data_IF_325555509995
#
_entry.id   IF_325555509995
#
_cell.length_a   1.000
_cell.length_b   1.000
_cell.length_c   1.000
_cell.angle_alpha   90.00
_cell.angle_beta   90.00
_cell.angle_gamma   90.00
#
_symmetry.space_group_name_H-M   'P 1'
#
loop_
_entity.id
_entity.type
_entity.pdbx_description
1 polymer ?
#
# COMPACT_ATOMS: atom_id res chain seq x y z
N UNK A 1 -24.78 15.20 17.02
CA UNK A 1 -24.82 13.95 15.84
C UNK A 1 -23.67 14.26 15.33
N UNK A 2 -22.40 13.63 15.51
CA UNK A 2 -21.54 12.96 14.75
C UNK A 2 -22.02 13.05 12.77
N UNK A 3 -21.37 13.65 11.62
CA UNK A 3 -21.66 14.01 10.95
C UNK A 3 -21.04 11.93 10.37
N UNK A 4 -22.11 11.12 9.97
CA UNK A 4 -21.12 9.98 9.35
C UNK A 4 -20.26 10.19 7.99
N UNK A 5 -19.65 9.76 8.05
CA UNK A 5 -18.41 9.96 7.16
C UNK A 5 -18.94 9.88 5.71
N UNK A 6 -18.63 10.52 4.53
CA UNK A 6 -19.61 10.56 3.32
C UNK A 6 -19.37 9.12 2.65
N UNK A 7 -17.65 8.47 2.50
CA UNK A 7 -17.41 7.35 1.95
C UNK A 7 -17.78 5.61 2.77
N UNK A 8 -18.92 5.92 3.45
CA UNK A 8 -19.58 4.87 3.72
C UNK A 8 -20.59 4.57 3.08
N UNK A 9 -20.62 3.81 2.84
CA UNK A 9 -21.24 2.21 1.43
C UNK A 9 -22.36 1.40 2.49
N UNK A 10 -23.38 1.66 1.87
CA UNK A 10 -24.82 0.36 2.21
C UNK A 10 -24.06 -1.36 2.16
N UNK A 11 -24.26 -1.90 3.38
CA UNK A 11 -23.83 -3.39 3.18
C UNK A 11 -23.91 -4.32 2.27
N UNK A 12 -25.62 -3.76 1.76
CA UNK A 12 -25.90 -4.68 0.04
C UNK A 12 -24.72 -4.62 -0.87
N UNK A 13 -24.83 -2.88 -0.99
CA UNK A 13 -23.04 -2.90 -2.26
C UNK A 13 -22.10 -3.23 -1.58
N UNK A 14 -21.46 -3.41 -0.43
CA UNK A 14 -20.15 -4.30 0.03
C UNK A 14 -20.60 -5.84 -0.47
N UNK A 15 -21.24 -6.09 0.19
CA UNK A 15 -21.56 -7.86 -0.59
C UNK A 15 -21.50 -8.02 -1.94
N UNK A 16 -21.99 -6.78 -2.80
CA UNK A 16 -22.10 -7.21 -4.09
C UNK A 16 -20.74 -6.71 -4.60
N UNK A 17 -20.13 -5.74 -4.18
CA UNK A 17 -18.46 -5.55 -4.47
C UNK A 17 -17.72 -7.21 -4.10
N UNK A 18 -17.92 -7.37 -3.04
CA UNK A 18 -17.40 -8.73 -2.53
C UNK A 18 -17.80 -9.86 -3.46
N UNK A 19 -18.96 -10.34 -3.51
CA UNK A 19 -19.16 -11.09 -4.95
C UNK A 19 -18.87 -11.15 -6.18
N UNK A 20 -19.23 -9.84 -6.27
CA UNK A 20 -18.69 -9.88 -7.87
C UNK A 20 -16.86 -9.74 -8.02
N UNK A 21 -16.06 -9.73 -7.24
CA UNK A 21 -14.78 -10.34 -7.08
C UNK A 21 -14.48 -11.81 -6.94
N UNK A 22 -15.24 -12.27 -6.42
CA UNK A 22 -15.66 -13.69 -6.07
C UNK A 22 -15.53 -14.86 -7.17
N UNK A 23 -16.63 -13.73 -8.04
CA UNK A 23 -17.24 -14.43 -8.94
C UNK A 23 -16.53 -14.49 -10.45
N UNK A 24 -16.07 -13.28 -10.32
CA UNK A 24 -15.74 -12.68 -11.87
C UNK A 24 -13.99 -12.39 -11.97
N UNK A 25 -13.14 -12.32 -11.10
CA UNK A 25 -11.59 -11.89 -10.78
C UNK A 25 -10.92 -12.87 -10.29
N UNK A 26 -11.60 -13.51 -9.20
CA UNK A 26 -10.15 -14.41 -8.32
C UNK A 26 -10.21 -15.70 -9.50
N UNK A 27 -10.95 -16.13 -10.18
CA UNK A 27 -11.14 -17.44 -10.72
C UNK A 27 -10.16 -17.29 -11.93
N UNK A 28 -9.94 -15.96 -12.44
CA UNK A 28 -8.75 -15.93 -13.75
C UNK A 28 -7.40 -15.77 -13.26
N UNK A 29 -7.89 -15.12 -11.76
CA UNK A 29 -6.16 -15.24 -10.93
C UNK A 29 -5.79 -16.40 -10.52
N UNK A 30 -6.92 -17.26 -9.99
CA UNK A 30 -6.34 -18.35 -9.94
C UNK A 30 -6.38 -19.08 -11.05
N UNK A 31 -6.85 -19.47 -11.68
CA UNK A 31 -6.69 -20.34 -13.20
C UNK A 31 -5.05 -19.82 -13.60
N UNK A 32 -4.73 -18.17 -13.60
CA UNK A 32 -3.25 -18.26 -14.42
C UNK A 32 -2.07 -18.34 -13.15
N UNK A 33 -2.31 -18.38 -12.08
CA UNK A 33 -1.24 -18.62 -11.31
C UNK A 33 -0.97 -20.12 -11.34
N UNK A 34 -2.07 -21.15 -11.07
CA UNK A 34 -2.38 -22.06 -10.85
C UNK A 34 -1.70 -23.22 -12.29
N UNK A 35 -1.32 -22.33 -13.64
CA UNK A 35 -1.11 -22.46 -14.43
C UNK A 35 0.92 -22.26 -14.48
N UNK A 36 0.82 -20.99 -14.35
CA UNK A 36 2.29 -20.71 -14.28
C UNK A 36 3.38 -21.27 -12.76
N UNK A 37 2.83 -22.34 -12.17
CA UNK A 37 3.13 -22.82 -11.28
C UNK A 37 2.59 -24.16 -11.07
N UNK A 38 3.67 -24.96 -12.08
CA UNK A 38 3.02 -26.63 -11.71
C UNK A 38 3.34 -27.62 -10.49
N UNK A 39 4.16 -26.82 -9.58
CA UNK A 39 4.72 -27.97 -8.61
C UNK A 39 4.33 -27.19 -7.10
N UNK A 40 3.13 -26.91 -7.11
CA UNK A 40 2.05 -25.92 -5.90
C UNK A 40 2.13 -27.21 -5.03
N UNK A 41 2.43 -26.85 -3.90
CA UNK A 41 1.79 -27.56 -2.48
C UNK A 41 0.56 -27.73 -2.54
N UNK A 42 -0.43 -26.96 -2.66
CA UNK A 42 -1.71 -26.78 -2.95
C UNK A 42 -1.94 -25.88 -3.92
N UNK A 43 -3.08 -25.79 -4.35
CA UNK A 43 -3.63 -25.36 -5.41
C UNK A 43 -3.83 -23.73 -4.86
N UNK A 44 -3.50 -22.52 -6.10
CA UNK A 44 -3.55 -21.12 -5.72
C UNK A 44 -4.90 -20.56 -5.38
N UNK A 45 -4.98 -20.27 -4.01
CA UNK A 45 -6.45 -19.70 -4.26
C UNK A 45 -6.42 -17.60 -3.89
N UNK A 46 -7.24 -17.21 -5.15
CA UNK A 46 -7.09 -15.45 -4.96
C UNK A 46 -6.89 -14.95 -3.37
N UNK A 47 -6.23 -13.94 -2.88
CA UNK A 47 -6.23 -13.03 -1.86
C UNK A 47 -7.57 -11.91 -2.04
N UNK A 48 -8.08 -12.62 -1.06
CA UNK A 48 -9.78 -11.37 -1.11
C UNK A 48 -9.67 -10.62 -0.35
N UNK A 49 -8.97 -10.21 0.51
CA UNK A 49 -8.55 -9.53 1.67
C UNK A 49 -7.64 -9.20 2.67
N UNK A 50 -6.92 -8.39 2.87
CA UNK A 50 -6.02 -7.50 3.51
C UNK A 50 -6.17 -7.27 5.45
N UNK A 51 -5.71 -7.60 6.29
CA UNK A 51 -6.04 -6.95 7.68
C UNK A 51 -5.03 -6.03 8.06
N UNK A 52 -5.22 -4.70 7.83
CA UNK A 52 -4.21 -3.77 9.14
C UNK A 52 -4.84 -3.89 10.44
N UNK A 53 -4.16 -3.91 11.49
CA UNK A 53 -4.00 -3.69 12.63
C UNK A 53 -4.29 -2.35 12.91
N UNK A 54 -5.27 -1.99 13.77
CA UNK A 54 -6.23 -0.76 13.30
C UNK A 54 -5.41 0.09 14.28
N UNK A 55 -5.02 -0.27 15.31
CA UNK A 55 -3.80 0.61 16.30
C UNK A 55 -2.59 0.73 15.67
N UNK A 56 -1.90 0.17 14.92
CA UNK A 56 -0.91 0.27 14.28
C UNK A 56 -0.82 1.39 13.14
N UNK A 57 -2.17 1.06 12.20
CA UNK A 57 -2.76 1.94 11.57
C UNK A 57 -2.60 3.10 11.52
N UNK A 58 -3.49 3.74 12.74
CA UNK A 58 -3.68 5.02 13.55
C UNK A 58 -2.57 5.43 13.92
N UNK A 59 -1.73 4.64 14.30
CA UNK A 59 0.14 5.28 15.00
C UNK A 59 0.96 5.36 13.81
N UNK A 60 0.84 4.85 12.41
CA UNK A 60 1.12 5.05 11.08
C UNK A 60 0.49 5.93 10.80
N UNK A 61 -0.49 6.12 10.70
CA UNK A 61 -1.53 8.05 10.18
C UNK A 61 -0.93 9.18 11.34
N UNK A 62 -0.50 8.86 12.13
CA UNK A 62 -0.05 10.37 13.47
C UNK A 62 1.51 10.23 13.15
N UNK A 63 2.27 9.12 12.56
CA UNK A 63 3.72 9.23 11.88
C UNK A 63 3.96 10.06 10.92
N UNK A 64 2.92 9.91 9.83
CA UNK A 64 2.92 10.34 8.43
C UNK A 64 2.57 11.68 8.39
N UNK A 65 1.79 12.04 9.17
CA UNK A 65 1.28 13.29 10.03
C UNK A 65 2.46 14.24 10.52
N UNK A 66 2.90 13.54 11.38
CA UNK A 66 4.14 14.44 12.12
C UNK A 66 5.44 14.64 11.22
N UNK A 67 5.86 13.61 10.55
CA UNK A 67 6.98 13.74 9.96
C UNK A 67 6.70 14.50 8.57
N UNK A 68 5.69 14.57 7.82
CA UNK A 68 5.20 15.91 6.89
C UNK A 68 5.29 17.21 7.14
N UNK A 69 4.21 17.18 8.33
CA UNK A 69 4.37 18.71 8.93
C UNK A 69 6.03 19.23 9.52
N UNK A 70 6.75 18.08 9.52
CA UNK A 70 8.53 18.80 9.73
C UNK A 70 9.10 19.09 8.66
N UNK A 71 8.93 18.06 7.76
CA UNK A 71 9.13 18.27 6.12
C UNK A 71 8.53 19.30 5.58
N UNK A 72 7.42 20.24 6.12
CA UNK A 72 6.43 21.51 5.11
C UNK A 72 5.65 21.05 4.24
N UNK A 73 5.44 19.25 4.28
CA UNK A 73 4.19 19.09 3.13
C UNK A 73 3.13 18.83 3.56
N UNK A 74 1.93 18.69 3.39
CA UNK A 74 0.65 18.20 3.59
C UNK A 74 0.22 16.77 2.96
N UNK A 75 -0.29 15.73 3.77
CA UNK A 75 -0.61 14.32 3.04
C UNK A 75 -1.85 14.77 2.33
N UNK A 76 -2.46 14.30 1.13
CA UNK A 76 -3.42 14.38 0.69
C UNK A 76 -4.40 13.35 0.55
N UNK A 77 -3.52 12.03 0.76
CA UNK A 77 -4.53 11.13 0.98
C UNK A 77 -3.44 9.91 0.75
N UNK A 78 -3.73 8.68 1.52
CA UNK A 78 -2.69 7.21 2.12
C UNK A 78 -3.14 6.77 0.19
N UNK A 79 -2.40 6.27 -0.73
CA UNK A 79 -2.35 5.78 -1.96
C UNK A 79 -1.95 3.88 -1.55
N UNK A 80 -3.22 2.99 -2.11
CA UNK A 80 -2.99 1.69 -1.81
C UNK A 80 -2.47 0.97 -2.87
N UNK A 81 -0.72 0.49 -2.92
CA UNK A 81 -0.86 -0.49 -4.14
C UNK A 81 -0.50 -1.70 -4.17
N UNK A 82 -1.09 -1.94 -5.14
CA UNK A 82 -0.72 -3.72 -5.17
C UNK A 82 0.25 -4.31 -5.37
N UNK A 83 0.33 -5.70 -4.78
CA UNK A 83 2.02 -5.87 -5.11
C UNK A 83 1.59 -7.88 -4.72
N UNK A 84 2.91 -8.59 -5.33
CA UNK A 84 2.58 -9.66 -4.93
C UNK A 84 4.28 -10.29 -4.20
N UNK A 85 4.19 -10.97 -2.88
CA UNK A 85 4.93 -11.42 -1.84
C UNK A 85 5.81 -12.65 -3.55
N UNK A 86 7.38 -12.72 -3.01
CA UNK A 86 8.10 -13.20 -3.83
C UNK A 86 7.55 -14.97 -4.00
N UNK A 87 7.56 -15.51 -4.77
CA UNK A 87 7.47 -16.82 -5.19
C UNK A 87 8.50 -17.93 -4.44
N UNK A 88 8.33 -18.64 -3.82
CA UNK A 88 9.20 -20.09 -3.44
C UNK A 88 8.60 -21.30 -3.77
N UNK A 89 9.86 -22.18 -4.06
CA UNK A 89 9.00 -23.64 -4.17
C UNK A 89 8.49 -24.38 -3.78
N UNK A 90 7.30 -24.38 -4.14
CA UNK A 90 5.80 -25.38 -3.36
C UNK A 90 4.55 -23.91 -3.38
N UNK A 91 5.23 -22.72 -3.35
CA UNK A 91 4.68 -21.41 -2.89
C UNK A 91 4.27 -20.24 -3.79
N UNK A 92 3.50 -19.70 -4.68
CA UNK A 92 3.35 -18.97 -5.74
C UNK A 92 4.10 -17.40 -5.26
N UNK A 93 3.80 -17.40 -4.44
CA UNK A 93 3.45 -16.29 -3.31
C UNK A 93 2.01 -15.38 -3.43
N UNK A 94 1.66 -14.43 -2.59
CA UNK A 94 0.29 -13.89 -2.50
C UNK A 94 0.23 -12.67 -3.10
N UNK A 95 -0.73 -11.51 -3.83
CA UNK A 95 -1.10 -10.85 -3.89
C UNK A 95 -1.16 -9.62 -1.84
N UNK A 96 -0.54 -8.69 -2.11
CA UNK A 96 -0.70 -8.07 -1.42
C UNK A 96 -1.01 -6.65 -1.61
N UNK A 97 -0.99 -5.69 -0.38
CA UNK A 97 -0.77 -4.12 -0.67
C UNK A 97 0.22 -3.56 0.13
N UNK A 98 0.72 -2.31 -0.12
CA UNK A 98 1.15 -1.45 0.83
C UNK A 98 0.68 -0.30 0.38
N UNK A 99 1.09 0.77 1.41
CA UNK A 99 0.41 2.04 1.88
C UNK A 99 1.75 3.18 1.61
N UNK A 100 1.08 4.32 0.97
CA UNK A 100 2.00 5.29 0.87
C UNK A 100 1.59 6.54 0.95
N UNK A 101 1.93 7.50 1.75
CA UNK A 101 1.20 9.56 1.57
C UNK A 101 1.66 9.22 0.27
N UNK A 102 0.23 10.34 -0.67
CA UNK A 102 0.47 11.43 -1.36
C UNK A 102 0.06 12.69 -1.23
N UNK A 103 0.99 13.89 -1.73
CA UNK A 103 1.13 15.26 -1.89
C UNK A 103 0.64 15.72 -3.40
N UNK A 104 1.17 16.81 -3.52
CA UNK A 104 0.98 17.28 -4.50
C UNK A 104 2.81 18.05 -4.65
N UNK A 105 3.54 18.41 -5.99
CA UNK A 105 4.19 18.43 -5.86
C UNK A 105 4.48 19.54 -7.44
N UNK A 106 5.11 20.74 -7.04
CA UNK A 106 5.38 22.17 -8.17
C UNK A 106 5.69 21.48 -9.43
N UNK A 107 5.11 21.51 -10.16
CA UNK A 107 5.48 20.88 -11.66
C UNK A 107 4.83 19.22 -12.06
N UNK A 108 4.44 18.39 -11.00
CA UNK A 108 3.84 17.77 -11.53
C UNK A 108 2.44 17.69 -11.47
N UNK A 109 1.67 17.02 -11.77
CA UNK A 109 0.04 16.69 -12.14
C UNK A 109 -0.71 15.98 -11.50
N UNK A 110 -1.06 15.94 -10.51
CA UNK A 110 -1.99 15.27 -9.51
C UNK A 110 -1.14 14.92 -8.01
N UNK A 111 -1.54 14.04 -7.30
CA UNK A 111 -0.82 13.89 -6.01
C UNK A 111 -0.06 12.58 -6.36
N UNK A 112 1.19 12.89 -5.83
CA UNK A 112 2.17 11.47 -5.75
C UNK A 112 2.82 11.02 -4.44
N UNK A 113 2.93 9.85 -4.54
CA UNK A 113 3.55 9.55 -3.58
C UNK A 113 4.83 9.92 -3.32
N UNK A 114 5.46 10.30 -1.93
CA UNK A 114 6.61 10.87 -1.38
C UNK A 114 7.74 10.38 -0.27
N UNK A 115 8.88 10.43 0.38
CA UNK A 115 9.49 9.87 1.24
C UNK A 115 10.18 11.39 1.82
N UNK A 116 10.99 11.29 3.32
CA UNK A 116 11.39 12.32 3.79
C UNK A 116 12.48 12.46 3.53
N UNK A 117 13.34 13.22 3.13
CA UNK A 117 14.70 13.49 3.23
C UNK A 117 15.62 13.89 4.06
N UNK A 118 16.62 13.83 4.82
CA UNK A 118 16.64 14.26 5.85
C UNK A 118 18.14 14.85 5.78
N UNK A 119 18.71 16.28 5.67
CA UNK A 119 19.96 16.64 5.24
C UNK A 119 21.44 16.06 6.51
N UNK A 120 22.41 16.34 6.51
CA UNK A 120 22.93 16.18 7.43
C UNK A 120 22.84 17.44 8.46
N UNK A 121 22.33 18.83 8.62
CA UNK A 121 21.90 19.70 9.49
C UNK A 121 20.45 19.17 10.45
N UNK A 122 19.72 18.54 9.78
CA UNK A 122 18.74 17.68 10.31
C UNK A 122 17.68 18.31 9.62
N UNK A 123 17.62 19.17 8.23
CA UNK A 123 16.90 19.64 8.15
C UNK A 123 15.65 18.62 6.99
N UNK A 124 14.52 18.81 6.92
CA UNK A 124 13.54 17.51 6.21
C UNK A 124 13.06 18.41 5.81
N UNK A 125 12.59 17.03 4.20
CA UNK A 125 12.13 17.84 3.18
C UNK A 125 11.37 17.02 2.25
N UNK A 126 9.80 17.10 1.94
CA UNK A 126 9.59 15.86 1.09
C UNK A 126 10.49 15.69 -0.17
N UNK A 127 10.34 14.62 -0.75
CA UNK A 127 11.33 14.05 -2.16
C UNK A 127 10.13 13.00 -2.72
N UNK A 128 9.72 13.13 -4.18
CA UNK A 128 9.36 12.32 -4.67
C UNK A 128 9.72 10.70 -4.57
N UNK A 129 9.10 9.59 -4.18
CA UNK A 129 9.81 8.42 -4.25
C UNK A 129 10.11 8.04 -5.72
N UNK A 130 9.26 8.43 -6.71
CA UNK A 130 10.42 8.14 -8.47
C UNK A 130 11.83 8.53 -8.55
N UNK A 131 11.67 9.78 -7.66
CA UNK A 131 13.36 10.72 -7.73
C UNK A 131 14.10 9.77 -6.70
N UNK A 132 13.63 8.99 -5.92
CA UNK A 132 14.50 8.47 -4.69
C UNK A 132 15.12 7.47 -5.91
N UNK A 133 13.99 6.83 -6.42
CA UNK A 133 14.05 5.30 -7.11
C UNK A 133 15.00 5.33 -7.92
N UNK A 134 14.64 6.25 -9.07
CA UNK A 134 15.41 6.74 -10.31
C UNK A 134 16.61 6.95 -10.13
N UNK A 135 17.16 7.44 -9.07
CA UNK A 135 18.27 8.21 -8.78
C UNK A 135 18.40 9.84 -9.19
N UNK A 136 17.10 9.74 -9.51
CA UNK A 136 17.05 11.36 -9.74
C UNK A 136 17.29 12.33 -8.78
N UNK A 137 17.80 12.37 -7.86
CA UNK A 137 18.09 13.27 -6.62
C UNK A 137 18.16 14.18 -7.72
N UNK A 138 17.92 15.75 -7.36
CA UNK A 138 18.31 17.19 -7.89
C UNK A 138 19.73 17.38 -8.08
N UNK A 139 20.32 17.68 -9.44
CA UNK A 139 21.13 17.87 -9.55
C UNK A 139 22.36 18.32 -8.44
N UNK A 140 23.73 18.16 -8.26
CA UNK A 140 24.51 17.85 -7.64
C UNK A 140 25.01 19.58 -7.30
N UNK A 141 24.67 20.54 -7.62
CA UNK A 141 24.94 22.13 -7.16
C UNK A 141 24.22 22.25 -5.86
N UNK A 142 23.64 21.14 -5.26
CA UNK A 142 23.07 21.32 -3.74
C UNK A 142 23.93 20.29 -3.03
N UNK A 143 24.90 20.13 -2.55
CA UNK A 143 25.74 18.79 -1.96
C UNK A 143 24.87 18.27 -0.34
N UNK A 144 23.65 19.10 -0.18
CA UNK A 144 22.90 18.55 1.05
C UNK A 144 22.10 17.75 0.63
N UNK A 145 21.56 17.47 -0.25
CA UNK A 145 20.51 16.42 -0.61
C UNK A 145 21.42 15.03 -0.75
N UNK A 146 22.61 14.88 -1.14
CA UNK A 146 23.33 13.41 -1.35
C UNK A 146 24.00 12.94 -0.16
N UNK A 147 23.88 14.16 0.71
CA UNK A 147 24.71 13.78 2.63
C UNK A 147 23.01 13.74 3.26
N UNK A 148 22.36 12.58 3.58
CA UNK A 148 21.45 12.39 4.48
C UNK A 148 20.90 11.27 4.14
N UNK A 149 19.70 11.40 5.25
CA UNK A 149 19.00 9.80 5.01
C UNK A 149 17.62 10.12 4.54
N UNK A 150 17.08 9.03 3.53
CA UNK A 150 15.86 9.00 3.11
C UNK A 150 14.92 8.05 3.80
N UNK A 151 14.15 8.74 4.73
CA UNK A 151 13.17 7.92 5.43
C UNK A 151 11.69 7.52 4.13
N UNK A 152 11.83 5.98 3.82
CA UNK A 152 10.61 5.89 3.22
C UNK A 152 9.33 5.67 4.45
N UNK A 153 7.94 6.36 3.71
CA UNK A 153 6.55 6.41 4.89
C UNK A 153 5.59 5.38 4.18
N UNK A 154 6.17 4.48 3.40
CA UNK A 154 5.17 3.11 2.78
C UNK A 154 5.47 1.85 3.86
N UNK A 155 4.34 1.55 4.57
CA UNK A 155 3.82 0.95 5.06
C UNK A 155 3.13 -0.55 4.83
N UNK A 156 3.54 -1.63 5.02
CA UNK A 156 3.07 -3.33 4.13
C UNK A 156 2.38 -3.88 5.28
N UNK A 157 2.72 -4.02 6.03
CA UNK A 157 2.31 -4.62 7.53
C UNK A 157 0.45 -4.66 7.57
N UNK A 158 0.17 -5.82 6.59
CA UNK A 158 -0.83 -6.35 6.44
C UNK A 158 -1.09 -7.48 6.55
N UNK A 159 -1.85 -8.47 7.58
CA UNK A 159 -1.62 -9.66 8.30
C UNK A 159 -2.74 -10.55 6.71
N UNK A 160 -2.02 -11.91 6.39
CA UNK A 160 -2.88 -12.47 5.74
C UNK A 160 -3.71 -13.51 6.69
N UNK A 161 -4.82 -13.33 6.33
CA UNK A 161 -5.48 -14.88 6.84
C UNK A 161 -5.33 -15.59 5.92
N UNK A 162 -5.56 -16.96 6.43
CA UNK A 162 -5.76 -18.18 5.50
C UNK A 162 -6.48 -18.19 4.46
N UNK A 163 -6.52 -18.37 3.24
CA UNK A 163 -7.10 -18.07 2.48
C UNK A 163 -8.85 -18.49 2.67
N UNK A 164 -10.06 -17.69 2.08
CA UNK A 164 -11.46 -17.42 2.78
C UNK A 164 -12.01 -18.88 2.09
N UNK A 165 -12.11 -19.56 2.84
CA UNK A 165 -12.95 -21.46 3.24
C UNK A 165 -13.74 -21.12 2.10
N UNK A 166 -14.77 -21.68 1.08
CA UNK A 166 -15.83 -21.65 0.53
C UNK A 166 -16.63 -22.04 1.97
N UNK A 167 -17.54 -21.12 2.49
CA UNK A 167 -18.24 -20.94 3.89
C UNK A 167 -17.43 -20.93 4.94
N UNK A 168 -16.56 -19.82 4.85
CA UNK A 168 -15.92 -19.88 5.94
C UNK A 168 -16.82 -18.51 7.16
N UNK A 169 -16.95 -19.20 7.88
CA UNK A 169 -18.16 -18.09 8.55
C UNK A 169 -17.21 -17.32 9.39
N UNK A 170 -16.01 -16.69 9.16
CA UNK A 170 -14.98 -15.80 9.68
C UNK A 170 -15.10 -14.83 8.50
N UNK A 171 -14.99 -15.13 7.17
CA UNK A 171 -15.30 -14.22 6.04
C UNK A 171 -16.21 -13.33 5.77
N UNK A 172 -16.32 -12.31 5.10
CA UNK A 172 -17.15 -11.32 4.81
C UNK A 172 -18.94 -12.43 4.73
N UNK A 173 -18.42 -13.15 3.82
CA UNK A 173 -19.91 -14.03 3.47
C UNK A 173 -19.17 -15.52 3.12
#
# INVERSE_FOLDING_TARGET
MEDVPDNIIPVEEADSLYRTYGQNRAPFIEGGVNKLYEDLDKPYEATRFVTADYEKMKAYMAFIEKESKEAGVTPKGLRIYFGATKPAKGNPGRETVFLNPVAAFKGIDGDISYAIHTDVDGNKEPITVGDVIDGKIPKPSDSKLSNGVIQSLAGDDVIWPPPPIQNDPNDYH
#
